data_IF_840172370748
#
_entry.id   IF_840172370748
#
_cell.length_a   1.000
_cell.length_b   1.000
_cell.length_c   1.000
_cell.angle_alpha   90.00
_cell.angle_beta   90.00
_cell.angle_gamma   90.00
#
_symmetry.space_group_name_H-M   'P 1'
#
loop_
_entity.id
_entity.type
_entity.pdbx_description
1 polymer ?
#
# COMPACT_ATOMS: atom_id res chain seq x y z
N UNK A 1 -6.04 9.57 17.00
CA UNK A 1 -6.73 10.27 15.67
C UNK A 1 -7.20 8.57 15.53
N UNK A 2 -8.89 8.95 14.77
CA UNK A 2 -9.29 7.90 14.52
C UNK A 2 -8.79 7.34 13.26
N UNK A 3 -8.46 6.24 12.98
CA UNK A 3 -7.78 5.52 12.07
C UNK A 3 -8.71 6.11 10.19
N UNK A 4 -9.89 6.46 10.59
CA UNK A 4 -10.27 7.08 9.33
C UNK A 4 -9.28 8.40 8.86
N UNK A 5 -9.00 9.25 10.12
CA UNK A 5 -8.34 10.22 9.75
C UNK A 5 -7.02 10.48 9.84
N UNK A 6 -6.23 8.67 10.16
CA UNK A 6 -4.99 8.58 10.02
C UNK A 6 -4.62 8.07 8.43
N UNK A 7 -5.76 7.52 7.65
CA UNK A 7 -5.69 7.41 6.80
C UNK A 7 -5.85 8.85 5.59
N UNK A 8 -7.05 9.95 6.00
CA UNK A 8 -7.17 10.67 5.04
C UNK A 8 -5.67 11.54 5.33
N UNK A 9 -4.81 11.90 5.89
CA UNK A 9 -3.84 12.25 6.05
C UNK A 9 -2.59 11.34 5.61
N UNK A 10 -2.85 10.30 5.51
CA UNK A 10 -1.49 9.17 4.41
C UNK A 10 -2.52 9.35 3.07
N UNK A 11 -3.57 9.64 2.16
CA UNK A 11 -3.65 10.07 1.02
C UNK A 11 -3.31 11.21 1.09
N UNK A 12 -3.04 12.21 2.21
CA UNK A 12 -2.76 13.42 1.97
C UNK A 12 -0.68 13.56 1.39
N UNK A 13 -0.23 12.71 2.39
CA UNK A 13 0.89 12.38 2.10
C UNK A 13 1.18 11.78 0.26
N UNK A 14 0.08 10.65 -0.17
CA UNK A 14 0.69 9.90 -1.01
C UNK A 14 0.58 11.25 -2.34
N UNK A 15 -0.39 11.84 -2.21
CA UNK A 15 -0.80 12.93 -3.07
C UNK A 15 0.55 13.50 -3.07
N UNK A 16 1.10 14.50 -1.81
CA UNK A 16 2.12 15.16 -1.56
C UNK A 16 3.66 14.59 -2.54
N UNK A 17 3.63 13.23 -2.11
CA UNK A 17 4.69 12.42 -2.91
C UNK A 17 4.91 12.19 -4.26
N UNK A 18 3.59 11.97 -4.79
CA UNK A 18 3.07 11.82 -6.54
C UNK A 18 3.59 13.29 -6.96
N UNK A 19 2.98 14.73 -6.63
CA UNK A 19 3.07 16.13 -6.72
C UNK A 19 4.92 15.93 -6.97
N UNK A 20 5.28 15.53 -6.26
CA UNK A 20 6.69 16.11 -6.28
C UNK A 20 7.67 15.27 -7.07
N UNK A 21 7.47 14.43 -7.89
CA UNK A 21 8.03 14.10 -8.93
C UNK A 21 7.28 13.61 -10.20
N UNK A 22 8.45 13.77 -11.36
CA UNK A 22 7.41 13.82 -12.95
C UNK A 22 6.54 12.66 -13.45
N UNK A 23 5.53 13.04 -13.70
CA UNK A 23 4.40 12.14 -14.31
C UNK A 23 5.14 10.40 -14.65
N UNK A 24 6.32 10.71 -15.29
CA UNK A 24 7.13 9.28 -16.10
C UNK A 24 7.87 8.79 -14.99
N UNK A 25 8.35 9.32 -13.98
CA UNK A 25 9.24 8.87 -12.84
C UNK A 25 8.76 7.22 -12.22
N UNK A 26 9.56 6.76 -12.07
CA UNK A 26 9.65 5.15 -11.96
C UNK A 26 9.09 4.81 -10.60
N UNK A 27 8.25 3.77 -10.51
CA UNK A 27 7.77 3.43 -9.08
C UNK A 27 8.86 2.54 -8.68
N UNK A 28 8.49 2.09 -7.47
CA UNK A 28 8.45 0.22 -6.41
C UNK A 28 7.87 -0.57 -7.33
N UNK A 29 7.02 -0.06 -7.63
CA UNK A 29 5.72 -1.21 -8.71
C UNK A 29 6.53 -1.70 -10.16
N UNK A 30 7.36 -2.49 -10.54
CA UNK A 30 7.89 -3.04 -11.38
C UNK A 30 7.20 -2.43 -12.57
N UNK A 31 7.35 -1.59 -13.90
CA UNK A 31 6.88 -1.09 -15.09
C UNK A 31 5.81 -0.13 -14.66
N UNK A 32 5.62 0.34 -13.38
CA UNK A 32 4.87 1.53 -13.31
C UNK A 32 5.31 2.67 -12.99
N UNK A 33 4.89 3.62 -14.08
CA UNK A 33 4.83 5.13 -13.86
C UNK A 33 4.43 5.80 -12.46
N UNK A 34 4.96 7.10 -12.24
CA UNK A 34 4.43 7.82 -10.84
C UNK A 34 2.72 7.86 -11.77
N UNK A 35 2.75 8.52 -12.89
CA UNK A 35 1.57 8.29 -13.54
C UNK A 35 0.65 7.21 -13.50
N UNK A 36 1.02 5.58 -13.55
CA UNK A 36 0.26 4.79 -13.51
C UNK A 36 -0.05 4.68 -12.02
N UNK A 37 0.45 4.71 -10.84
CA UNK A 37 0.47 4.76 -9.70
C UNK A 37 -0.74 5.65 -9.40
N UNK A 38 -1.07 6.92 -9.48
CA UNK A 38 -2.20 7.76 -9.45
C UNK A 38 -3.55 6.99 -10.24
N UNK A 39 -3.39 6.53 -11.15
CA UNK A 39 -4.71 6.18 -11.75
C UNK A 39 -5.07 5.11 -11.22
N UNK A 40 -4.05 4.13 -11.03
CA UNK A 40 -4.77 3.01 -10.25
C UNK A 40 -4.98 3.64 -8.52
N UNK A 41 -4.57 4.54 -7.85
CA UNK A 41 -5.17 5.10 -6.81
C UNK A 41 -6.44 5.84 -7.08
N UNK A 42 -6.51 6.48 -8.29
CA UNK A 42 -7.96 6.77 -8.21
C UNK A 42 -9.15 5.87 -9.05
N UNK A 43 -8.90 4.78 -9.56
CA UNK A 43 -9.59 4.00 -10.40
C UNK A 43 -9.75 2.90 -8.80
N UNK A 44 -9.56 2.27 -8.27
CA UNK A 44 -9.70 1.75 -6.69
C UNK A 44 -10.52 2.49 -5.80
N UNK A 45 -10.23 4.14 -6.12
CA UNK A 45 -11.19 4.92 -4.79
C UNK A 45 -12.83 5.08 -5.81
N UNK A 46 -13.04 4.71 -6.95
CA UNK A 46 -13.93 4.87 -7.47
C UNK A 46 -14.69 3.84 -8.54
N UNK A 47 -14.01 3.06 -8.73
CA UNK A 47 -14.80 1.55 -9.34
C UNK A 47 -14.74 0.72 -8.95
N UNK A 48 -15.68 0.45 -8.44
CA UNK A 48 -15.74 -1.13 -7.48
C UNK A 48 -15.42 -2.30 -8.07
N UNK A 49 -15.45 -2.28 -9.10
CA UNK A 49 -14.96 -4.04 -10.37
C UNK A 49 -13.39 -3.31 -10.68
N UNK A 50 -13.11 -2.44 -10.62
CA UNK A 50 -11.26 -2.21 -10.77
C UNK A 50 -10.16 -3.18 -9.88
N UNK A 51 -11.06 -3.53 -8.48
CA UNK A 51 -9.80 -4.97 -7.75
C UNK A 51 -9.74 -5.69 -8.86
N UNK A 52 -10.94 -6.47 -9.84
CA UNK A 52 -10.54 -7.76 -10.28
C UNK A 52 -9.93 -7.52 -11.20
N UNK A 53 -8.49 -6.55 -12.17
CA UNK A 53 -7.84 -6.11 -12.41
C UNK A 53 -6.23 -5.89 -11.73
N UNK A 54 -6.30 -6.12 -10.37
CA UNK A 54 -5.52 -5.41 -9.29
C UNK A 54 -4.85 -7.39 -8.36
N UNK A 55 -6.00 -8.06 -8.66
CA UNK A 55 -5.67 -9.78 -8.23
C UNK A 55 -4.75 -10.37 -9.52
N UNK A 56 -4.86 -10.16 -10.04
CA UNK A 56 -4.10 -11.07 -11.69
C UNK A 56 -2.44 -10.10 -12.30
N UNK A 57 -1.64 -10.26 -11.51
CA UNK A 57 -0.66 -9.82 -12.02
C UNK A 57 -0.71 -9.71 -13.37
N UNK A 58 -0.39 -8.62 -14.63
CA UNK A 58 -0.03 -8.32 -15.71
C UNK A 58 -0.49 -8.48 -17.14
N UNK A 59 -1.90 -9.59 -17.12
CA UNK A 59 -2.55 -9.95 -18.19
C UNK A 59 -4.38 -9.65 -18.63
N UNK A 60 -5.06 -8.00 -19.16
CA UNK A 60 -5.94 -8.66 -19.90
C UNK A 60 -6.10 -7.27 -20.11
N UNK A 61 -5.61 -7.59 -21.78
CA UNK A 61 -5.53 -6.04 -22.48
C UNK A 61 -6.61 -5.20 -22.38
N UNK A 62 -7.82 -5.57 -21.82
CA UNK A 62 -8.95 -4.88 -21.16
C UNK A 62 -8.42 -3.53 -20.27
N UNK A 63 -7.36 -4.19 -19.41
CA UNK A 63 -6.69 -3.31 -18.37
C UNK A 63 -6.07 -2.33 -18.73
N UNK A 64 -4.91 -2.43 -19.64
CA UNK A 64 -4.70 -2.01 -20.26
C UNK A 64 -5.20 -0.86 -21.01
N UNK A 65 -5.68 -1.12 -21.85
CA UNK A 65 -6.74 -0.09 -22.62
C UNK A 65 -7.67 0.72 -21.78
N UNK A 66 -8.34 0.21 -20.67
CA UNK A 66 -8.77 1.16 -19.58
C UNK A 66 -7.73 2.14 -18.92
N UNK A 67 -6.59 1.60 -18.71
CA UNK A 67 -5.37 2.61 -17.53
C UNK A 67 -5.45 4.15 -19.09
N UNK A 68 -5.53 3.27 -20.24
CA UNK A 68 -4.86 4.09 -21.94
C UNK A 68 -5.68 5.09 -22.04
N UNK A 69 -7.39 4.89 -21.95
CA UNK A 69 -7.92 5.67 -21.97
C UNK A 69 -8.59 6.71 -20.80
N UNK A 70 -8.09 6.17 -19.47
CA UNK A 70 -8.02 7.46 -18.53
C UNK A 70 -7.14 8.32 -18.82
N UNK A 71 -5.89 7.60 -18.91
CA UNK A 71 -4.47 8.36 -18.77
C UNK A 71 -4.86 9.58 -20.05
N UNK A 72 -5.24 9.00 -21.31
CA UNK A 72 -6.00 9.74 -22.32
C UNK A 72 -6.98 11.29 -21.76
N UNK A 73 -7.69 11.26 -21.00
CA UNK A 73 -8.99 11.63 -20.31
C UNK A 73 -8.70 12.21 -19.44
N UNK A 74 -7.43 12.45 -18.27
CA UNK A 74 -7.31 13.07 -17.30
C UNK A 74 -5.56 13.21 -17.07
N UNK A 75 -5.06 14.47 -17.01
CA UNK A 75 -3.99 14.24 -16.87
C UNK A 75 -3.41 13.81 -15.32
N UNK A 76 -1.66 13.96 -15.39
CA UNK A 76 -1.93 13.34 -13.80
C UNK A 76 -1.78 14.33 -12.84
N UNK A 77 -1.95 15.43 -12.99
CA UNK A 77 -1.95 16.84 -11.73
C UNK A 77 -3.46 16.72 -11.71
N UNK A 78 -4.58 16.29 -12.71
CA UNK A 78 -5.90 16.20 -12.12
C UNK A 78 -6.10 14.97 -11.44
N UNK A 79 -5.58 13.75 -11.79
CA UNK A 79 -5.59 12.69 -11.07
C UNK A 79 -5.08 13.03 -9.40
N UNK A 80 -4.14 13.72 -9.29
CA UNK A 80 -3.78 13.77 -7.70
C UNK A 80 -4.74 14.78 -7.26
N UNK A 81 -5.30 16.02 -7.71
CA UNK A 81 -6.59 16.90 -7.24
C UNK A 81 -7.75 16.79 -6.99
N UNK A 82 -7.89 15.17 -8.28
CA UNK A 82 -9.07 14.41 -7.39
C UNK A 82 -9.13 13.71 -6.25
N UNK A 83 -7.55 13.13 -6.55
CA UNK A 83 -7.34 12.05 -5.16
C UNK A 83 -7.33 12.80 -3.93
N UNK A 84 -6.89 14.17 -3.83
CA UNK A 84 -7.15 15.19 -2.66
C UNK A 84 -8.46 15.78 -2.70
N UNK A 85 -8.99 15.96 -3.35
CA UNK A 85 -10.80 16.63 -3.20
C UNK A 85 -11.48 15.42 -2.51
N UNK A 86 -11.67 14.28 -1.80
CA UNK A 86 -12.35 13.52 -1.67
C UNK A 86 -11.73 12.92 -0.17
N UNK A 87 -12.47 12.00 0.41
CA UNK A 87 -12.19 11.13 1.43
C UNK A 87 -11.47 9.85 1.12
N UNK A 88 -10.64 9.58 1.94
CA UNK A 88 -9.39 8.45 1.54
C UNK A 88 -10.41 7.17 0.97
N UNK A 89 -11.53 7.26 1.78
CA UNK A 89 -12.22 5.75 1.57
C UNK A 89 -12.23 5.20 0.38
N UNK A 90 -11.86 3.69 0.28
CA UNK A 90 -11.91 3.01 -1.44
C UNK A 90 -12.95 2.41 -1.86
N UNK A 91 -13.64 2.69 -2.71
CA UNK A 91 -14.95 2.19 -3.44
C UNK A 91 -15.20 0.83 -3.13
N UNK A 92 -14.02 0.34 -3.96
CA UNK A 92 -13.44 -1.62 -4.05
C UNK A 92 -13.53 -2.08 -3.14
N UNK A 93 -13.47 -1.70 -1.71
CA UNK A 93 -13.40 -2.42 -0.19
C UNK A 93 -14.44 -1.93 0.58
N UNK A 94 -15.63 -1.83 -0.14
CA UNK A 94 -17.00 -1.17 0.96
C UNK A 94 -17.35 -2.17 2.38
N UNK A 95 -16.25 -2.97 2.59
CA UNK A 95 -16.31 -4.05 3.87
C UNK A 95 -15.07 -3.32 4.48
N UNK A 96 -14.21 -2.26 4.06
CA UNK A 96 -12.93 -1.74 5.13
C UNK A 96 -13.19 -0.89 6.50
N UNK A 97 -14.22 -0.32 6.24
CA UNK A 97 -15.04 0.38 7.60
C UNK A 97 -14.99 -0.69 8.56
N UNK A 98 -15.45 -1.72 8.03
CA UNK A 98 -15.48 -2.95 9.42
C UNK A 98 -13.70 -3.23 9.69
N UNK A 99 -13.22 -3.16 8.90
CA UNK A 99 -11.53 -3.18 9.31
C UNK A 99 -11.39 -1.67 9.76
N UNK A 100 -12.10 -1.15 10.15
CA UNK A 100 -11.63 0.72 10.65
C UNK A 100 -10.96 1.22 9.75
N UNK A 101 -11.07 0.64 8.38
CA UNK A 101 -10.57 1.66 7.34
C UNK A 101 -8.69 1.30 7.21
N UNK A 102 -8.66 0.19 7.42
CA UNK A 102 -7.24 -0.19 7.53
C UNK A 102 -6.39 -0.48 5.96
N UNK A 103 -7.66 -1.19 5.57
CA UNK A 103 -6.81 -1.20 4.35
C UNK A 103 -6.54 -0.50 3.34
N UNK A 104 -7.00 1.37 3.35
CA UNK A 104 -7.06 1.94 2.06
C UNK A 104 -5.56 2.87 3.31
N UNK A 105 -5.77 2.83 4.19
CA UNK A 105 -4.60 2.82 5.09
C UNK A 105 -3.53 2.40 5.02
N UNK A 106 -3.07 0.85 4.74
CA UNK A 106 -2.28 0.36 3.70
C UNK A 106 -1.67 0.72 2.46
N UNK A 107 -2.64 0.87 1.58
CA UNK A 107 -2.73 1.11 0.69
C UNK A 107 -1.74 2.56 0.47
N UNK A 108 -2.02 3.54 1.05
CA UNK A 108 -1.96 5.24 0.30
C UNK A 108 -0.18 4.99 1.44
N UNK A 109 -0.29 4.54 3.05
CA UNK A 109 1.36 4.42 3.08
C UNK A 109 2.05 3.37 2.21
N UNK A 110 1.80 2.34 1.52
CA UNK A 110 2.87 1.33 0.94
C UNK A 110 2.71 2.32 -0.23
N UNK A 111 1.70 2.74 -1.21
CA UNK A 111 1.86 3.49 -2.62
C UNK A 111 2.66 4.86 -2.28
N UNK A 112 2.42 5.76 -0.91
CA UNK A 112 3.66 6.86 -0.88
C UNK A 112 4.92 6.57 -0.40
N UNK A 113 5.25 5.47 -0.63
CA UNK A 113 6.76 4.78 -0.10
C UNK A 113 7.54 4.47 -1.63
N UNK A 114 6.27 3.75 -2.35
CA UNK A 114 6.74 3.18 -3.82
C UNK A 114 7.23 4.23 -4.93
N UNK A 115 6.76 5.44 -4.20
CA UNK A 115 7.45 6.75 -5.11
C UNK A 115 8.25 7.54 -4.35
N UNK A 116 8.35 7.74 -2.90
CA UNK A 116 9.07 8.66 -2.54
C UNK A 116 10.27 7.95 -2.13
N UNK A 117 10.71 6.91 -2.06
CA UNK A 117 12.00 6.01 -1.58
C UNK A 117 13.07 6.00 -2.83
N UNK A 118 12.26 5.92 -4.40
CA UNK A 118 13.35 5.97 -5.33
C UNK A 118 13.86 6.91 -6.09
N UNK A 119 12.93 7.88 -5.54
CA UNK A 119 13.39 9.67 -5.93
C UNK A 119 14.01 10.55 -4.62
N UNK A 120 14.10 10.20 -3.55
CA UNK A 120 14.74 10.72 -2.31
C UNK A 120 13.63 11.63 -1.76
N UNK A 121 12.18 11.55 -1.89
CA UNK A 121 11.37 12.45 -1.35
C UNK A 121 10.99 12.22 -0.05
N UNK A 122 11.25 13.33 1.11
CA UNK A 122 11.19 13.38 2.09
C UNK A 122 9.69 13.01 2.80
N UNK A 123 9.67 12.06 3.64
CA UNK A 123 8.72 11.62 4.17
C UNK A 123 8.31 12.18 6.10
N UNK A 124 7.94 12.20 6.84
CA UNK A 124 7.64 12.39 7.94
C UNK A 124 7.79 10.93 8.75
N UNK A 125 8.46 10.77 9.30
CA UNK A 125 8.45 9.49 10.45
C UNK A 125 7.37 9.26 10.97
N UNK A 126 6.89 8.10 10.78
CA UNK A 126 6.00 7.47 11.13
C UNK A 126 5.34 7.79 13.07
N UNK A 127 4.19 8.06 13.25
CA UNK A 127 3.86 8.68 14.58
C UNK A 127 3.29 7.36 15.38
N UNK A 128 3.16 6.83 16.54
CA UNK A 128 2.93 5.85 17.28
C UNK A 128 1.31 5.08 17.01
N UNK A 129 0.78 6.47 16.40
CA UNK A 129 -0.48 6.10 16.16
C UNK A 129 -0.65 5.41 14.63
N UNK A 130 -0.10 5.95 13.71
CA UNK A 130 0.08 5.29 12.61
C UNK A 130 0.85 3.96 12.73
N UNK A 131 1.89 3.87 13.54
CA UNK A 131 2.64 2.69 13.68
C UNK A 131 1.77 1.45 14.26
N UNK A 132 0.90 2.09 15.02
CA UNK A 132 0.04 0.70 15.78
C UNK A 132 -1.24 0.55 14.44
N UNK A 133 -2.04 1.47 13.99
CA UNK A 133 -3.16 1.37 12.47
C UNK A 133 -2.28 0.18 11.68
N UNK A 134 -1.20 0.48 11.22
CA UNK A 134 -0.46 -0.23 10.58
C UNK A 134 -0.17 -1.27 11.09
N UNK A 135 0.81 -1.45 12.21
CA UNK A 135 0.45 -3.39 12.99
C UNK A 135 -1.02 -3.90 12.78
N UNK A 136 -1.57 -3.39 13.10
CA UNK A 136 -3.41 -4.22 12.70
C UNK A 136 -3.58 -4.38 11.31
N UNK A 137 -2.94 -3.60 10.61
CA UNK A 137 -3.55 -4.03 9.08
C UNK A 137 -2.59 -5.14 8.82
N UNK A 138 -1.00 -5.22 8.78
CA UNK A 138 -0.29 -6.06 8.80
C UNK A 138 -0.65 -7.25 9.23
N UNK A 139 -1.06 -7.68 10.58
CA UNK A 139 -1.75 -8.83 10.93
C UNK A 139 -2.35 -9.08 10.08
N UNK A 140 -3.20 -9.03 9.51
CA UNK A 140 -4.66 -9.33 8.62
C UNK A 140 -4.36 -9.71 7.63
N UNK A 141 -3.30 -8.83 7.07
CA UNK A 141 -3.01 -8.97 5.33
C UNK A 141 -1.96 -9.65 5.47
N UNK A 142 -1.33 -10.35 6.77
CA UNK A 142 -0.24 -11.23 5.97
C UNK A 142 -0.92 -12.64 5.89
N UNK A 143 -1.77 -13.05 6.37
CA UNK A 143 -2.76 -13.98 6.72
C UNK A 143 -4.00 -14.07 5.35
N UNK A 144 -3.90 -12.91 4.53
CA UNK A 144 -4.79 -12.83 3.06
C UNK A 144 -4.15 -13.07 2.51
N UNK A 145 -2.67 -12.69 2.48
CA UNK A 145 -1.42 -12.78 1.48
C UNK A 145 -0.72 -13.89 1.61
N UNK A 146 -0.95 -15.05 2.53
CA UNK A 146 -0.25 -16.18 2.84
C UNK A 146 0.17 -16.99 2.01
N UNK A 147 -0.20 -17.15 1.15
CA UNK A 147 0.32 -17.82 -0.47
C UNK A 147 1.34 -17.36 -1.03
N UNK A 148 1.68 -15.79 -0.85
CA UNK A 148 3.09 -15.24 -1.20
C UNK A 148 4.06 -15.06 0.09
N UNK A 149 3.43 -15.36 1.06
CA UNK A 149 4.68 -15.15 1.60
C UNK A 149 5.08 -16.10 2.37
N UNK A 150 6.58 -16.38 2.99
CA UNK A 150 7.28 -17.54 3.46
C UNK A 150 6.02 -18.16 4.37
N UNK A 151 6.31 -20.01 4.15
CA UNK A 151 5.44 -21.39 5.38
C UNK A 151 6.41 -20.93 6.27
N UNK A 152 5.90 -20.89 7.02
CA UNK A 152 6.22 -20.80 8.93
C UNK A 152 5.97 -19.17 9.54
N UNK A 153 5.97 -17.83 8.30
CA UNK A 153 6.34 -16.69 8.25
C UNK A 153 5.30 -16.34 10.47
N UNK A 154 6.14 -15.28 11.12
CA UNK A 154 5.94 -15.37 12.41
C UNK A 154 6.72 -13.41 11.97
N UNK A 155 5.44 -12.57 11.84
CA UNK A 155 6.11 -10.92 12.06
C UNK A 155 6.04 -10.96 13.56
N UNK A 156 7.55 -10.26 13.74
CA UNK A 156 7.20 -9.15 15.19
C UNK A 156 7.56 -8.03 15.15
N UNK A 157 6.80 -7.36 16.23
CA UNK A 157 6.75 -5.82 16.40
C UNK A 157 7.62 -5.71 17.45
N UNK A 158 8.28 -4.51 17.33
CA UNK A 158 9.92 -4.43 17.99
C UNK A 158 9.48 -4.31 20.05
N UNK A 159 7.86 -4.27 20.00
CA UNK A 159 7.81 -4.19 21.88
C UNK A 159 7.92 -5.82 21.64
N UNK A 160 7.48 -6.95 20.98
CA UNK A 160 7.71 -8.63 21.13
C UNK A 160 6.47 -8.92 20.91
N UNK A 161 4.96 -8.11 20.40
CA UNK A 161 3.87 -8.58 19.86
C UNK A 161 4.24 -9.73 18.36
N UNK A 162 3.62 -10.36 18.05
CA UNK A 162 4.20 -11.66 17.21
C UNK A 162 2.78 -11.73 16.76
N UNK A 163 2.67 -12.03 14.87
CA UNK A 163 1.71 -11.82 14.45
C UNK A 163 2.02 -13.30 13.21
N UNK A 164 1.07 -14.04 13.22
CA UNK A 164 1.48 -15.63 12.30
C UNK A 164 1.05 -15.38 11.32
N UNK A 165 1.02 -15.99 9.65
CA UNK A 165 0.51 -16.07 8.63
C UNK A 165 -0.34 -17.21 8.83
N UNK A 166 0.24 -17.86 9.28
CA UNK A 166 -1.30 -18.80 9.59
C UNK A 166 -0.82 -20.63 9.00
N UNK A 167 0.25 -20.61 8.27
CA UNK A 167 0.73 -21.97 7.67
C UNK A 167 1.68 -22.19 8.07
N UNK A 168 1.98 -23.67 8.83
CA UNK A 168 3.40 -24.29 8.72
C UNK A 168 3.90 -24.63 10.25
N UNK A 169 4.73 -24.96 10.64
CA UNK A 169 5.27 -24.51 11.78
C UNK A 169 6.17 -23.16 11.96
N UNK A 170 6.60 -22.88 12.96
CA UNK A 170 7.09 -21.44 12.73
C UNK A 170 8.85 -22.04 12.10
N UNK A 171 8.77 -21.23 11.09
CA UNK A 171 10.74 -21.07 10.15
C UNK A 171 10.82 -19.89 9.56
N UNK A 172 10.41 -18.85 9.87
CA UNK A 172 10.88 -17.35 9.23
C UNK A 172 10.00 -16.22 10.10
N UNK A 173 10.79 -15.83 10.64
CA UNK A 173 10.86 -14.62 11.50
C UNK A 173 11.21 -13.29 10.95
N UNK A 174 10.58 -12.47 10.85
CA UNK A 174 10.39 -10.87 10.46
C UNK A 174 10.18 -9.56 11.16
N UNK A 175 10.96 -9.31 11.95
CA UNK A 175 11.00 -8.33 12.89
C UNK A 175 11.55 -6.67 12.21
N UNK A 176 10.63 -5.78 12.75
CA UNK A 176 10.82 -4.49 12.45
C UNK A 176 9.90 -3.49 12.66
N UNK A 177 10.04 -2.05 12.72
CA UNK A 177 8.61 -1.47 12.48
C UNK A 177 7.74 -1.81 11.69
N UNK A 178 6.14 -1.27 12.57
CA UNK A 178 5.43 -1.88 11.83
C UNK A 178 5.27 -1.27 10.44
N UNK A 179 5.56 -0.13 10.24
CA UNK A 179 6.13 0.74 9.09
C UNK A 179 6.87 -0.11 7.80
N UNK A 180 7.64 -0.70 8.29
CA UNK A 180 8.49 -1.70 7.31
C UNK A 180 7.92 -2.88 7.43
N UNK A 181 7.08 -3.40 8.15
CA UNK A 181 6.49 -4.91 8.14
C UNK A 181 5.57 -4.89 7.55
N UNK A 182 5.09 -3.48 7.16
CA UNK A 182 3.65 -3.59 6.05
C UNK A 182 4.33 -3.74 4.68
N UNK A 183 5.42 -2.87 4.28
CA UNK A 183 6.09 -3.33 3.25
C UNK A 183 6.75 -4.14 2.72
N UNK A 184 7.15 -4.87 3.45
CA UNK A 184 7.82 -5.64 3.48
C UNK A 184 6.64 -7.17 2.85
N UNK A 185 5.18 -7.29 3.73
CA UNK A 185 4.08 -7.96 3.47
C UNK A 185 3.91 -7.64 2.42
N UNK A 186 4.08 -6.23 1.73
CA UNK A 186 3.17 -6.04 0.59
C UNK A 186 4.12 -6.43 -0.94
N UNK A 187 5.34 -7.23 -0.56
CA UNK A 187 6.07 -7.35 -1.36
C UNK A 187 7.76 -6.82 -1.91
N UNK A 188 7.52 -5.14 -0.99
CA UNK A 188 8.92 -4.45 -1.13
C UNK A 188 10.28 -4.69 0.07
N UNK A 189 10.33 -5.82 0.20
CA UNK A 189 11.24 -6.89 0.83
C UNK A 189 13.01 -6.47 1.12
N UNK A 190 13.22 -5.73 -0.19
CA UNK A 190 14.43 -5.61 -0.75
C UNK A 190 14.88 -4.06 -0.36
N UNK A 191 13.47 -3.36 0.01
CA UNK A 191 13.82 -2.35 0.71
C UNK A 191 13.13 -1.99 1.68
N UNK A 192 12.35 -3.15 3.05
CA UNK A 192 12.07 -2.82 4.00
C UNK A 192 13.25 -3.07 4.96
N UNK A 193 13.05 -1.86 5.73
CA UNK A 193 14.36 -1.89 6.92
C UNK A 193 14.02 -3.25 8.23
N UNK A 194 14.03 -4.80 7.70
CA UNK A 194 13.39 -5.29 8.70
C UNK A 194 14.82 -6.35 8.84
N UNK A 195 14.59 -7.08 9.89
CA UNK A 195 15.59 -8.36 10.51
C UNK A 195 14.58 -9.64 9.88
N UNK A 196 15.03 -10.13 9.09
CA UNK A 196 14.82 -11.85 8.72
C UNK A 196 15.54 -12.63 9.32
N UNK A 197 15.41 -13.99 10.26
CA UNK A 197 16.01 -14.91 11.10
C UNK A 197 15.21 -16.57 10.68
N UNK A 198 15.80 -17.39 10.51
CA UNK A 198 15.03 -18.54 10.39
C UNK A 198 14.94 -19.11 11.80
N UNK A 199 14.14 -19.57 12.21
CA UNK A 199 13.73 -20.73 13.39
C UNK A 199 14.41 -22.11 13.79
#
# INVERSE_FOLDING_TARGET
MSTADIRDRQLSRCCDALAAVDPGAATLCAGWSAHDLALHLWSIKREPLAWAGMLLPVLTPLTRQRADLIRRRWSYEDLIDHLRSEPGSIACMPLDRWEDHRHALGEYYVHTQDVARPHGVLQPAPDDELQEALWQRTRTVARILRRRLPAGLVLEHPDGRRASSGRGSPGVIVSGAPSELICWVYGRQSMAAVTVREE
#
